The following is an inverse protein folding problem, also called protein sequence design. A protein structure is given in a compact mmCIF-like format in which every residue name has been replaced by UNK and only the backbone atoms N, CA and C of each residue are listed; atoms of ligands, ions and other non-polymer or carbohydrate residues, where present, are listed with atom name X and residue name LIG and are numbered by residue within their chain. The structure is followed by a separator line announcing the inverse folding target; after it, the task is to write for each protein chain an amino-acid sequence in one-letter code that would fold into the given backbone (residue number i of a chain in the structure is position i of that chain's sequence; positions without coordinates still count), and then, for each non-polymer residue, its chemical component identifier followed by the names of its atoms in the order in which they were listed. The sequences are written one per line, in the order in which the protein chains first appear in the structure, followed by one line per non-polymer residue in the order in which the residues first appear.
data_IF_734493167065
#
_entry.id   IF_734493167065
#
_cell.length_a   1.000
_cell.length_b   1.000
_cell.length_c   1.000
_cell.angle_alpha   90.00
_cell.angle_beta   90.00
_cell.angle_gamma   90.00
#
_symmetry.space_group_name_H-M   'P 1'
#
loop_
_entity.id
_entity.type
_entity.pdbx_description
1 polymer ?
#
# COMPACT_ATOMS: atom_id res chain seq x y z
N UNK A 1 2.73 -24.54 30.31
CA UNK A 1 2.45 -24.27 30.42
C UNK A 1 2.42 -23.93 30.05
N UNK A 2 2.92 -23.54 29.58
CA UNK A 2 2.96 -22.63 28.81
C UNK A 2 2.98 -22.44 27.30
N UNK A 3 3.44 -22.92 26.95
CA UNK A 3 2.95 -23.25 25.94
C UNK A 3 2.09 -22.60 25.28
N UNK A 4 1.23 -22.73 25.80
CA UNK A 4 0.25 -22.45 24.82
C UNK A 4 0.52 -21.19 24.10
N UNK A 5 1.32 -20.42 24.72
CA UNK A 5 1.98 -19.40 24.20
C UNK A 5 2.49 -19.82 22.70
N UNK A 6 2.66 -20.72 22.50
CA UNK A 6 3.49 -21.22 21.24
C UNK A 6 2.77 -20.68 20.25
N UNK A 7 1.58 -21.43 20.05
CA UNK A 7 1.51 -21.61 19.33
C UNK A 7 0.68 -20.46 18.50
N UNK A 8 0.61 -20.22 18.87
CA UNK A 8 -0.39 -18.95 18.00
C UNK A 8 0.31 -18.80 16.78
N UNK A 9 0.69 -19.30 16.30
CA UNK A 9 1.38 -18.78 15.00
C UNK A 9 0.54 -19.10 14.19
N UNK A 10 0.31 -19.29 14.10
CA UNK A 10 0.01 -19.61 13.25
C UNK A 10 -0.67 -18.58 12.33
N UNK A 11 -0.67 -17.63 12.72
CA UNK A 11 -0.92 -16.99 12.38
C UNK A 11 -1.17 -16.66 11.29
N UNK A 12 -0.85 -16.87 10.63
CA UNK A 12 -0.56 -16.69 9.41
C UNK A 12 -1.79 -16.33 8.97
N UNK A 13 -2.65 -16.13 9.31
CA UNK A 13 -3.56 -15.47 8.63
C UNK A 13 -3.16 -14.10 8.35
N UNK A 14 -2.89 -13.35 7.69
CA UNK A 14 -2.57 -12.18 7.84
C UNK A 14 -1.89 -11.35 8.65
N UNK A 15 -1.05 -11.11 8.16
CA UNK A 15 -0.44 -10.14 9.08
C UNK A 15 -0.85 -9.39 10.38
N UNK A 16 -0.33 -10.81 11.31
CA UNK A 16 -0.82 -10.03 12.66
C UNK A 16 0.67 -9.63 13.05
N UNK A 17 0.04 -8.46 13.97
CA UNK A 17 0.97 -7.64 14.26
C UNK A 17 1.50 -8.47 15.55
N UNK A 18 2.77 -8.41 15.94
CA UNK A 18 3.46 -8.94 16.94
C UNK A 18 2.64 -8.36 18.39
N UNK A 19 2.44 -9.46 18.81
CA UNK A 19 1.80 -9.15 20.67
C UNK A 19 2.74 -9.25 21.02
N UNK A 20 2.66 -8.90 22.22
CA UNK A 20 4.24 -9.40 23.26
C UNK A 20 3.46 -10.63 24.02
N UNK A 21 2.40 -11.57 23.81
CA UNK A 21 2.85 -12.78 24.04
C UNK A 21 1.67 -12.49 25.21
N UNK A 22 0.85 -11.82 25.33
CA UNK A 22 0.15 -11.95 26.10
C UNK A 22 -1.25 -12.06 25.78
N UNK A 23 -1.95 -13.05 27.11
CA UNK A 23 -3.33 -13.52 26.28
C UNK A 23 -4.59 -12.56 26.12
N UNK A 24 -4.02 -11.29 25.65
CA UNK A 24 -5.02 -10.53 25.42
C UNK A 24 -5.82 -10.59 24.47
N UNK A 25 -5.19 -11.15 23.33
CA UNK A 25 -5.46 -11.99 22.08
C UNK A 25 -5.05 -11.30 21.10
N UNK A 26 -5.04 -10.97 19.61
CA UNK A 26 -4.33 -11.42 18.72
C UNK A 26 -4.70 -9.53 18.32
N UNK A 27 -3.81 -9.15 17.57
CA UNK A 27 -4.01 -7.33 17.01
C UNK A 27 -3.55 -8.12 15.54
N UNK A 28 -4.59 -7.61 14.65
CA UNK A 28 -4.00 -7.86 13.02
C UNK A 28 -4.38 -7.20 12.29
N UNK A 29 -3.72 -6.72 11.14
CA UNK A 29 -4.13 -6.05 10.02
C UNK A 29 -4.54 -6.24 8.79
N UNK A 30 -5.43 -5.77 8.76
CA UNK A 30 -5.95 -6.02 7.49
C UNK A 30 -5.66 -5.77 6.24
N UNK A 31 -5.53 -6.16 4.85
CA UNK A 31 -4.66 -5.51 3.86
C UNK A 31 -5.04 -4.15 3.59
N UNK A 32 -6.77 -3.77 4.03
CA UNK A 32 -6.71 -2.70 3.56
C UNK A 32 -6.23 -1.40 4.32
N UNK A 33 -5.54 -1.63 5.34
CA UNK A 33 -4.28 -0.58 6.78
C UNK A 33 -3.84 -0.30 5.35
N UNK A 34 -3.27 -1.80 5.26
CA UNK A 34 -2.03 -1.20 4.59
C UNK A 34 -2.01 -0.63 3.19
N UNK A 35 -3.07 -0.36 2.22
CA UNK A 35 -3.65 -0.02 1.12
C UNK A 35 -3.76 1.18 1.37
N UNK A 36 -4.37 1.74 2.61
CA UNK A 36 -4.51 3.32 2.89
C UNK A 36 -3.04 3.79 3.32
N UNK A 37 -2.45 3.39 3.90
CA UNK A 37 -0.75 4.13 4.07
C UNK A 37 -0.47 4.11 2.77
N UNK A 38 -0.20 3.22 2.05
CA UNK A 38 0.42 3.16 0.29
C UNK A 38 -0.29 4.15 -0.14
N UNK A 39 -1.43 4.53 -0.16
CA UNK A 39 -2.07 5.28 -1.17
C UNK A 39 -1.68 7.01 -0.56
N UNK A 40 -1.55 7.08 0.69
CA UNK A 40 -1.21 8.46 1.43
C UNK A 40 0.04 8.47 1.13
N UNK A 41 1.12 7.93 1.72
CA UNK A 41 2.33 7.77 1.12
C UNK A 41 2.63 8.34 -0.24
N UNK A 42 1.97 7.86 -1.49
CA UNK A 42 2.84 7.81 -2.62
C UNK A 42 2.23 9.26 -3.21
N UNK A 43 1.15 9.47 -2.75
CA UNK A 43 0.78 10.67 -3.30
C UNK A 43 1.03 11.84 -2.65
N UNK A 44 2.11 11.72 -1.46
CA UNK A 44 3.07 12.77 -0.93
C UNK A 44 4.06 12.87 -1.22
N UNK A 45 4.81 11.84 -2.46
CA UNK A 45 5.95 11.99 -2.60
C UNK A 45 5.58 12.81 -4.22
N UNK A 46 7.05 14.47 -4.21
CA UNK A 46 7.07 14.71 -5.21
C UNK A 46 6.63 14.24 -6.45
N UNK A 47 6.19 14.54 -7.69
CA UNK A 47 6.04 14.09 -8.95
C UNK A 47 5.63 13.12 -9.05
N UNK A 48 4.76 12.26 -8.27
CA UNK A 48 3.10 11.72 -8.04
C UNK A 48 1.92 12.65 -8.33
N UNK A 49 1.44 12.04 -9.39
CA UNK A 49 0.22 12.41 -9.79
C UNK A 49 -0.65 12.12 -8.71
N UNK A 50 -1.16 11.01 -8.97
CA UNK A 50 -2.03 10.51 -8.29
C UNK A 50 -2.08 8.84 -8.30
N UNK A 51 -2.76 8.30 -8.06
CA UNK A 51 -2.51 6.39 -7.64
C UNK A 51 -3.03 5.98 -8.78
N UNK A 52 -2.92 5.24 -9.43
CA UNK A 52 -3.51 4.79 -11.35
C UNK A 52 -5.07 4.80 -10.97
N UNK A 53 -5.71 5.84 -11.69
CA UNK A 53 -7.15 4.88 -12.02
C UNK A 53 -8.01 5.69 -10.85
N UNK A 54 -7.71 6.18 -10.13
CA UNK A 54 -8.33 6.96 -8.90
C UNK A 54 -8.98 7.71 -9.39
N UNK A 55 -9.07 8.50 -10.49
CA UNK A 55 -9.58 9.49 -10.88
C UNK A 55 -10.75 9.28 -11.25
N UNK A 56 -11.06 8.12 -11.39
CA UNK A 56 -12.14 7.30 -12.13
C UNK A 56 -13.36 6.69 -10.63
N UNK A 57 -12.47 7.00 -9.56
CA UNK A 57 -13.43 6.60 -8.17
C UNK A 57 -14.74 7.65 -8.09
N UNK A 58 -14.52 8.43 -8.88
CA UNK A 58 -15.92 9.32 -8.57
C UNK A 58 -17.07 8.89 -8.78
N UNK A 59 -16.89 8.00 -9.90
CA UNK A 59 -18.11 7.34 -9.91
C UNK A 59 -18.53 6.29 -9.31
N UNK A 60 -19.30 6.23 -8.91
CA UNK A 60 -19.69 5.58 -7.61
C UNK A 60 -20.05 4.13 -8.29
N UNK A 61 -20.98 4.36 -9.38
CA UNK A 61 -21.60 3.59 -9.77
C UNK A 61 -20.71 2.32 -10.45
N UNK A 62 -19.59 2.44 -11.08
CA UNK A 62 -19.12 2.09 -11.67
C UNK A 62 -18.39 1.41 -10.59
N UNK A 63 -17.78 1.51 -9.59
CA UNK A 63 -17.48 1.05 -8.47
C UNK A 63 -18.10 -0.45 -8.03
N UNK A 64 -19.17 -0.70 -8.13
CA UNK A 64 -19.88 -1.94 -7.65
C UNK A 64 -19.68 -2.80 -8.66
N UNK A 65 -19.63 -2.57 -9.97
CA UNK A 65 -19.71 -3.56 -11.16
C UNK A 65 -17.55 -3.60 -11.08
N UNK A 66 -16.68 -2.51 -11.16
CA UNK A 66 -15.80 -3.09 -11.73
C UNK A 66 -14.53 -3.14 -10.34
N UNK A 67 -14.42 -2.19 -9.54
CA UNK A 67 -14.05 -2.74 -8.68
C UNK A 67 -13.52 -4.16 -8.43
N UNK A 68 -14.27 -4.93 -8.71
CA UNK A 68 -13.54 -6.18 -8.20
C UNK A 68 -12.72 -7.09 -9.37
N UNK A 69 -12.33 -5.67 -10.47
CA UNK A 69 -11.68 -6.79 -11.42
C UNK A 69 -10.35 -6.45 -11.36
N UNK A 70 -10.06 -7.16 -10.83
CA UNK A 70 -8.58 -6.59 -10.79
C UNK A 70 -7.45 -6.09 -11.06
N UNK A 71 -8.06 -4.72 -11.07
CA UNK A 71 -8.11 -3.99 -11.72
C UNK A 71 -7.28 -2.87 -10.26
N UNK A 72 -7.03 -3.58 -9.55
CA UNK A 72 -6.60 -2.61 -8.21
C UNK A 72 -5.48 -1.87 -8.28
N UNK A 73 -5.40 -0.46 -7.79
CA UNK A 73 -4.03 0.16 -8.28
C UNK A 73 -3.19 -0.18 -6.86
N UNK A 74 -3.51 -0.75 -5.89
CA UNK A 74 -2.58 -1.23 -5.04
C UNK A 74 -3.06 -2.56 -4.64
N UNK A 75 -1.87 -3.36 -4.52
CA UNK A 75 -2.39 -4.77 -4.34
C UNK A 75 -1.36 -5.30 -2.96
N UNK A 76 -1.64 -5.69 -1.86
CA UNK A 76 -1.14 -6.23 -0.96
C UNK A 76 -1.06 -7.27 -0.42
N UNK A 77 -0.18 -8.03 -0.35
CA UNK A 77 -0.01 -9.59 0.13
C UNK A 77 0.68 -9.81 0.98
N UNK A 78 -0.32 -10.47 2.17
CA UNK A 78 0.53 -10.26 3.60
C UNK A 78 0.65 -11.67 3.74
N UNK A 79 1.98 -12.36 4.71
CA UNK A 79 1.95 -13.48 4.66
C UNK A 79 3.20 -13.37 6.56
N UNK A 80 2.47 -13.53 6.82
CA UNK A 80 2.82 -14.03 8.53
C UNK A 80 2.83 -12.45 8.54
N UNK A 81 4.06 -11.85 9.12
CA UNK A 81 4.28 -10.57 9.20
C UNK A 81 5.37 -10.17 8.55
N UNK A 82 5.30 -10.83 6.79
CA UNK A 82 5.92 -10.35 5.82
C UNK A 82 4.80 -9.83 4.90
N UNK A 83 4.60 -8.43 4.40
CA UNK A 83 3.84 -7.70 3.44
C UNK A 83 5.03 -7.60 2.15
N UNK A 84 4.38 -8.18 1.05
CA UNK A 84 4.69 -7.20 -0.28
C UNK A 84 3.47 -6.57 -0.95
N UNK A 85 3.94 -5.40 -1.48
CA UNK A 85 3.32 -4.25 -2.25
C UNK A 85 3.15 -4.03 -3.11
N UNK A 86 2.25 -3.57 -4.33
CA UNK A 86 2.48 -3.34 -5.16
C UNK A 86 1.37 -2.38 -5.91
N UNK A 87 2.14 -1.21 -6.20
CA UNK A 87 1.12 0.13 -6.37
C UNK A 87 1.64 0.63 -7.67
N UNK A 88 0.18 0.76 -8.40
CA UNK A 88 0.48 1.61 -9.85
C UNK A 88 0.52 3.28 -9.50
N UNK A 89 1.25 3.94 -10.20
CA UNK A 89 1.35 5.29 -10.18
C UNK A 89 1.03 6.08 -11.38
N UNK A 90 0.42 7.34 -11.46
CA UNK A 90 0.88 8.29 -12.43
C UNK A 90 1.50 9.12 -11.89
N UNK A 91 2.91 9.59 -12.73
CA UNK A 91 3.03 10.78 -12.54
C UNK A 91 3.16 11.58 -13.29
N UNK A 92 3.41 12.87 -12.52
CA UNK A 92 3.73 14.47 -13.31
C UNK A 92 4.79 14.22 -14.70
N UNK A 93 4.87 14.71 -15.92
CA UNK A 93 5.30 14.51 -16.90
C UNK A 93 6.43 15.19 -16.64
N UNK A 94 7.10 15.20 -16.92
CA UNK A 94 8.96 15.63 -16.66
C UNK A 94 9.53 15.58 -15.61
N UNK A 95 8.74 14.45 -14.60
CA UNK A 95 9.36 14.21 -13.24
C UNK A 95 10.52 12.98 -13.74
N UNK A 96 11.45 12.77 -13.31
CA UNK A 96 12.82 11.98 -13.32
C UNK A 96 11.80 10.66 -13.26
N UNK A 97 11.61 9.70 -13.68
CA UNK A 97 11.02 8.59 -13.05
C UNK A 97 11.67 7.68 -12.17
N UNK A 98 12.70 7.48 -12.83
CA UNK A 98 13.61 6.13 -11.51
C UNK A 98 13.71 7.30 -10.27
N UNK A 99 13.73 8.51 -10.21
CA UNK A 99 14.20 9.34 -8.85
C UNK A 99 12.60 9.47 -8.05
N UNK A 100 11.71 9.33 -8.37
CA UNK A 100 10.66 9.86 -7.99
C UNK A 100 10.10 7.97 -7.57
N UNK A 101 9.95 6.97 -8.34
CA UNK A 101 9.41 5.39 -8.16
C UNK A 101 10.27 5.26 -7.03
N UNK A 102 11.51 5.61 -7.44
CA UNK A 102 12.84 4.74 -5.84
C UNK A 102 12.26 5.65 -4.53
N UNK A 103 11.86 6.12 -4.56
CA UNK A 103 11.73 7.52 -3.38
C UNK A 103 10.17 7.10 -3.12
N UNK A 104 9.06 6.30 -3.58
CA UNK A 104 7.93 5.92 -4.03
C UNK A 104 8.44 4.76 -2.66
N UNK A 105 9.30 3.68 -3.32
CA UNK A 105 9.34 2.59 -2.67
C UNK A 105 10.00 2.54 -1.11
N UNK A 106 10.88 3.67 -1.40
CA UNK A 106 11.12 3.94 0.71
C UNK A 106 10.59 4.63 1.42
N UNK A 107 9.57 5.23 0.54
CA UNK A 107 8.61 5.74 1.73
C UNK A 107 7.61 5.22 1.78
N UNK A 108 7.27 4.28 1.28
CA UNK A 108 6.23 3.36 1.57
C UNK A 108 6.55 2.02 2.35
N UNK A 109 8.13 1.68 2.10
CA UNK A 109 8.48 0.79 3.03
C UNK A 109 8.53 0.91 4.46
N UNK A 110 9.30 2.70 4.55
CA UNK A 110 9.42 2.94 5.69
C UNK A 110 7.99 3.52 6.67
N UNK A 111 7.22 4.20 5.79
CA UNK A 111 5.67 4.69 6.41
C UNK A 111 5.24 3.27 7.12
N UNK A 112 4.83 2.31 5.89
CA UNK A 112 4.44 1.12 6.08
C UNK A 112 4.85 -0.15 7.66
N UNK A 113 6.14 -0.10 7.38
CA UNK A 113 6.97 -0.24 8.66
C UNK A 113 6.68 0.14 9.90
N UNK A 114 7.03 1.59 9.89
CA UNK A 114 6.33 2.09 11.30
C UNK A 114 5.08 2.17 11.86
N UNK A 115 4.20 2.53 10.69
CA UNK A 115 2.74 1.95 11.23
C UNK A 115 2.57 1.10 11.95
N UNK A 116 2.90 -0.07 11.23
CA UNK A 116 2.38 -1.76 11.82
C UNK A 116 3.02 -2.64 12.13
N UNK A 117 4.43 -2.53 11.91
CA UNK A 117 5.61 -3.22 12.96
C UNK A 117 5.53 -4.27 11.79
N UNK A 118 4.52 -4.55 10.79
CA UNK A 118 5.54 -5.66 9.45
C UNK A 118 6.41 -4.69 9.15
N UNK A 119 6.72 -6.57 8.52
CA UNK A 119 8.35 -6.65 7.37
C UNK A 119 7.68 -6.01 5.77
N UNK A 120 8.30 -5.20 5.45
CA UNK A 120 7.73 -4.99 4.00
C UNK A 120 8.94 -6.02 3.06
N UNK A 121 8.80 -6.58 2.45
CA UNK A 121 9.20 -7.12 1.72
C UNK A 121 10.02 -6.78 0.14
N UNK A 122 9.12 -6.25 -0.59
CA UNK A 122 9.09 -5.61 -1.13
C UNK A 122 8.03 -4.95 -1.94
N UNK A 123 8.30 -3.63 -2.74
CA UNK A 123 7.04 -2.87 -3.01
C UNK A 123 7.68 -2.36 -4.90
N UNK A 124 6.63 -2.81 -5.46
CA UNK A 124 6.81 -2.60 -7.05
C UNK A 124 5.93 -1.31 -7.02
N UNK A 125 6.93 -0.84 -7.98
CA UNK A 125 6.16 0.47 -8.36
C UNK A 125 5.82 0.64 -9.73
N UNK A 126 4.60 0.36 -9.93
CA UNK A 126 4.32 0.36 -11.89
C UNK A 126 3.89 2.02 -12.14
N UNK A 127 4.77 2.74 -12.81
CA UNK A 127 4.57 3.84 -13.30
C UNK A 127 3.27 3.91 -14.36
N UNK A 128 2.20 4.08 -14.71
CA UNK A 128 1.32 3.84 -15.59
C UNK A 128 1.31 4.77 -16.23
N UNK A 129 1.48 6.09 -16.13
CA UNK A 129 0.96 6.87 -16.75
C UNK A 129 1.80 8.19 -16.20
N UNK A 130 1.99 9.36 -17.30
CA UNK A 130 2.23 10.34 -17.25
C UNK A 130 1.19 11.75 -17.24
N UNK A 131 1.46 12.36 -16.77
CA UNK A 131 0.05 13.52 -16.74
C UNK A 131 0.61 14.70 -16.74
N UNK A 132 0.23 15.75 -17.44
CA UNK A 132 0.23 17.10 -17.36
C UNK A 132 -0.03 17.50 -15.57
N UNK A 133 1.18 19.08 -15.35
CA UNK A 133 0.63 19.31 -14.28
C UNK A 133 -0.76 20.09 -13.97
N UNK A 134 -1.27 19.39 -13.75
CA UNK A 134 -3.05 20.57 -13.81
C UNK A 134 -2.83 22.18 -13.43
N UNK A 135 -2.00 22.26 -12.51
CA UNK A 135 -1.99 23.45 -11.94
C UNK A 135 -1.05 24.46 -13.62
N UNK A 136 -0.68 23.92 -14.19
CA UNK A 136 -0.43 24.65 -15.23
C UNK A 136 -1.65 24.71 -16.33
N UNK A 137 -2.49 23.90 -16.21
CA UNK A 137 -3.15 23.59 -17.11
C UNK A 137 -4.41 24.49 -16.75
N UNK A 138 -4.43 24.79 -15.85
CA UNK A 138 -5.40 25.55 -15.34
C UNK A 138 -5.22 27.15 -15.84
N UNK A 139 -4.61 27.50 -16.63
CA UNK A 139 -4.96 28.57 -16.90
C UNK A 139 -5.27 29.14 -17.70
#
# INVERSE_FOLDING_TARGET
MLDRKSKPQTGNMGGAVKSDGTELGQIRVHENVIAAIVRKTACGVNGVKRIAGSHFVDNIAEIIGSRKIGDRAISVVLDGNNVSIEVKINLIYGAHIPTVASKVQSSITTEVESITGLNVTSVTVVVQELEDNDTEKER
#
